data_IF_278797716110
#
_entry.id   IF_278797716110
#
_cell.length_a   1.000
_cell.length_b   1.000
_cell.length_c   1.000
_cell.angle_alpha   90.00
_cell.angle_beta   90.00
_cell.angle_gamma   90.00
#
_symmetry.space_group_name_H-M   'P 1'
#
loop_
_entity.id
_entity.type
_entity.pdbx_description
1 polymer ?
#
# COMPACT_ATOMS: atom_id res chain seq x y z
N UNK A 1 18.35 -1.21 14.35
CA UNK A 1 17.38 -0.94 13.61
C UNK A 1 16.32 0.21 13.32
N UNK A 2 17.73 1.64 13.04
CA UNK A 2 16.61 2.95 13.82
C UNK A 2 16.28 3.96 12.65
N UNK A 3 17.06 3.00 11.43
CA UNK A 3 16.84 3.67 9.96
C UNK A 3 15.28 3.94 9.67
N UNK A 4 14.43 3.16 10.18
CA UNK A 4 12.68 2.76 9.75
C UNK A 4 11.87 3.92 10.27
N UNK A 5 10.92 4.84 9.52
CA UNK A 5 10.09 5.85 9.80
C UNK A 5 9.12 5.36 10.32
N UNK A 6 9.25 5.92 11.82
CA UNK A 6 8.41 5.81 12.96
C UNK A 6 6.85 4.91 12.35
N UNK A 7 6.07 6.01 11.72
CA UNK A 7 4.77 6.09 10.91
C UNK A 7 4.27 4.65 10.36
N UNK A 8 5.43 4.39 9.48
CA UNK A 8 5.88 3.12 9.09
C UNK A 8 5.50 1.93 9.71
N UNK A 9 6.37 1.80 10.94
CA UNK A 9 6.24 0.52 11.53
C UNK A 9 4.81 0.81 12.27
N UNK A 10 4.12 1.07 12.98
CA UNK A 10 3.01 1.90 13.30
C UNK A 10 2.02 1.30 12.65
N UNK A 11 2.20 1.88 11.18
CA UNK A 11 0.84 0.63 10.39
C UNK A 11 1.24 -0.21 10.05
N UNK A 12 2.35 -0.90 10.26
CA UNK A 12 2.82 -2.70 10.19
C UNK A 12 2.08 -3.40 11.37
N UNK A 13 2.09 -2.45 12.63
CA UNK A 13 1.66 -3.20 13.87
C UNK A 13 0.07 -2.50 13.73
N UNK A 14 -1.07 -1.70 13.13
CA UNK A 14 -2.08 -1.68 13.15
C UNK A 14 -2.87 -2.94 11.72
N UNK A 15 -2.00 -3.25 10.55
CA UNK A 15 -2.23 -4.08 9.90
C UNK A 15 -2.42 -5.28 10.45
N UNK A 16 -1.25 -5.44 11.49
CA UNK A 16 -1.40 -6.87 12.12
C UNK A 16 -2.95 -7.02 12.89
N UNK A 17 -3.08 -6.11 13.46
CA UNK A 17 -4.44 -6.12 14.65
C UNK A 17 -5.49 -6.10 13.49
N UNK A 18 -5.77 -5.34 12.43
CA UNK A 18 -6.76 -5.32 11.69
C UNK A 18 -6.66 -6.61 10.82
N UNK A 19 -5.72 -7.25 10.69
CA UNK A 19 -6.00 -8.98 9.97
C UNK A 19 -6.32 -9.73 11.12
N UNK A 20 -6.20 -9.82 12.26
CA UNK A 20 -6.36 -10.27 13.54
C UNK A 20 -7.86 -10.61 13.86
N UNK A 21 -8.13 -9.03 13.44
CA UNK A 21 -10.24 -9.11 14.15
C UNK A 21 -10.82 -9.00 12.59
N UNK A 22 -10.17 -9.09 11.50
CA UNK A 22 -10.70 -9.86 10.43
C UNK A 22 -11.04 -10.79 10.05
N UNK A 23 -9.86 -11.89 10.73
CA UNK A 23 -10.17 -13.58 11.20
C UNK A 23 -10.92 -13.65 12.25
N UNK A 24 -10.93 -13.12 12.92
CA UNK A 24 -11.82 -13.46 14.61
C UNK A 24 -13.36 -13.10 13.56
N UNK A 25 -13.70 -12.29 13.12
CA UNK A 25 -14.84 -11.84 12.34
C UNK A 25 -15.29 -13.10 11.75
N UNK A 26 -14.15 -13.54 10.61
CA UNK A 26 -14.45 -14.63 9.70
C UNK A 26 -15.02 -16.23 10.28
N UNK A 27 -14.27 -16.03 11.52
CA UNK A 27 -14.83 -17.24 12.49
C UNK A 27 -16.14 -17.74 12.80
N UNK A 28 -16.61 -16.48 13.80
CA UNK A 28 -17.66 -15.93 14.66
C UNK A 28 -18.67 -16.18 13.40
N UNK A 29 -18.46 -15.94 11.71
CA UNK A 29 -19.29 -16.14 11.16
C UNK A 29 -19.57 -17.58 10.45
N UNK A 30 -18.66 -18.36 10.93
CA UNK A 30 -18.64 -19.69 10.76
C UNK A 30 -18.00 -20.05 9.41
N UNK A 31 -17.00 -18.92 9.28
CA UNK A 31 -15.65 -19.70 8.08
C UNK A 31 -14.70 -20.44 8.59
N UNK A 32 -13.87 -21.52 8.04
CA UNK A 32 -12.54 -22.64 8.58
C UNK A 32 -11.72 -21.13 8.21
N UNK A 33 -10.85 -20.83 9.20
CA UNK A 33 -9.83 -19.69 9.18
C UNK A 33 -8.58 -20.73 9.29
N UNK A 34 -7.23 -19.76 8.64
CA UNK A 34 -6.07 -19.94 8.81
C UNK A 34 -5.41 -19.27 9.80
N UNK A 35 -4.42 -19.58 10.35
CA UNK A 35 -3.61 -18.70 11.38
C UNK A 35 -2.47 -17.76 10.34
N UNK A 36 -2.15 -16.90 11.30
CA UNK A 36 -0.94 -15.30 10.82
C UNK A 36 -0.05 -16.68 10.74
N UNK A 37 0.76 -16.47 9.24
CA UNK A 37 2.03 -16.78 8.89
C UNK A 37 2.80 -15.61 9.48
N UNK A 38 4.02 -15.83 9.97
CA UNK A 38 5.13 -14.89 10.68
C UNK A 38 5.74 -15.16 9.32
N UNK A 39 6.44 -13.87 9.21
CA UNK A 39 7.00 -13.08 8.13
C UNK A 39 9.23 -13.07 8.20
N UNK A 40 9.83 -13.73 8.05
CA UNK A 40 11.29 -13.54 8.07
C UNK A 40 11.77 -12.17 7.66
N UNK A 41 12.53 -11.59 7.83
CA UNK A 41 13.33 -10.46 7.64
C UNK A 41 13.39 -10.81 6.19
N UNK A 42 13.34 -9.63 5.33
CA UNK A 42 13.40 -10.26 3.85
C UNK A 42 12.48 -10.46 3.45
N UNK A 43 11.05 -11.09 3.97
CA UNK A 43 10.02 -11.74 3.31
C UNK A 43 8.65 -11.05 4.01
N UNK A 44 9.34 -9.90 3.98
CA UNK A 44 8.56 -8.19 4.53
C UNK A 44 8.74 -7.61 3.09
N UNK A 45 7.98 -7.87 1.98
CA UNK A 45 8.08 -6.84 1.01
C UNK A 45 6.83 -6.08 0.34
N UNK A 46 6.32 -5.48 1.94
CA UNK A 46 5.51 -4.31 1.54
C UNK A 46 5.52 -3.30 2.61
N UNK A 47 5.40 -2.35 2.41
CA UNK A 47 5.30 -1.31 3.15
C UNK A 47 4.70 0.08 2.89
N UNK A 48 4.02 0.61 4.00
CA UNK A 48 2.93 1.60 3.68
C UNK A 48 3.30 3.21 4.48
N UNK A 49 3.45 4.39 3.98
CA UNK A 49 3.48 5.43 4.81
C UNK A 49 2.10 6.34 4.35
N UNK A 50 1.51 6.51 5.69
CA UNK A 50 0.02 7.41 6.10
C UNK A 50 0.29 8.80 6.16
N UNK A 51 -0.32 9.69 5.58
CA UNK A 51 -0.28 10.93 6.12
C UNK A 51 1.00 12.00 6.48
N UNK A 52 2.49 11.33 6.22
CA UNK A 52 3.42 12.22 6.40
C UNK A 52 4.53 11.07 5.78
N UNK A 53 6.02 11.57 5.83
CA UNK A 53 6.97 10.76 4.99
C UNK A 53 7.07 10.32 3.86
N UNK A 54 6.03 11.04 3.09
CA UNK A 54 6.04 11.20 1.76
C UNK A 54 5.89 12.25 1.15
N UNK A 55 6.60 12.62 0.01
CA UNK A 55 6.11 13.78 -1.17
C UNK A 55 6.66 13.26 -2.62
N UNK A 56 5.28 13.77 -3.87
CA UNK A 56 5.56 13.84 -4.72
C UNK A 56 6.11 15.23 -4.93
N UNK A 57 7.21 15.15 -5.97
CA UNK A 57 7.97 16.70 -6.35
C UNK A 57 7.88 16.38 -7.75
N UNK A 58 7.40 17.42 -8.38
CA UNK A 58 7.23 17.71 -9.86
C UNK A 58 8.35 17.98 -10.34
N UNK A 59 9.59 17.81 -11.05
CA UNK A 59 10.86 18.61 -11.76
C UNK A 59 11.50 17.85 -12.85
N UNK A 60 11.46 19.77 -13.66
CA UNK A 60 11.65 19.44 -14.93
C UNK A 60 10.93 18.43 -15.87
N UNK A 61 9.99 17.58 -15.87
CA UNK A 61 9.25 17.04 -16.76
C UNK A 61 9.32 15.29 -16.45
N UNK A 62 9.75 15.46 -14.93
CA UNK A 62 10.02 13.98 -14.32
C UNK A 62 9.31 13.81 -13.40
N UNK A 63 8.42 13.47 -12.61
CA UNK A 63 7.94 13.28 -11.02
C UNK A 63 8.48 12.01 -10.34
N UNK A 64 9.22 12.61 -9.07
CA UNK A 64 9.98 12.02 -8.22
C UNK A 64 9.27 11.93 -6.70
N UNK A 65 9.26 10.49 -6.55
CA UNK A 65 8.67 10.48 -4.94
C UNK A 65 9.72 10.24 -4.13
N UNK A 66 9.73 11.51 -3.22
CA UNK A 66 10.26 11.31 -1.87
C UNK A 66 9.69 10.48 -0.54
N UNK A 67 10.69 9.39 -0.01
CA UNK A 67 10.09 9.20 0.81
C UNK A 67 11.33 9.14 2.33
N UNK A 68 10.59 9.70 3.07
CA UNK A 68 11.38 9.74 4.54
C UNK A 68 12.13 8.64 4.93
N UNK A 69 13.57 8.47 4.91
CA UNK A 69 14.67 7.70 4.94
C UNK A 69 15.11 7.19 4.21
N UNK A 70 14.44 7.00 3.03
CA UNK A 70 14.77 6.20 1.71
C UNK A 70 14.99 7.36 0.58
N UNK A 71 14.77 8.61 0.61
CA UNK A 71 15.57 9.14 -0.58
C UNK A 71 14.67 9.80 -1.54
N UNK A 72 14.80 10.32 -3.23
CA UNK A 72 13.96 10.39 -4.14
C UNK A 72 14.19 8.81 -5.19
N UNK A 73 12.82 8.80 -5.25
CA UNK A 73 12.66 7.14 -6.43
C UNK A 73 11.82 8.18 -7.37
N UNK A 74 12.67 7.56 -8.84
CA UNK A 74 11.89 8.66 -9.90
C UNK A 74 10.51 7.29 -10.15
N UNK A 75 9.48 8.47 -10.52
CA UNK A 75 8.55 7.35 -10.65
C UNK A 75 7.70 7.57 -12.04
N UNK A 76 7.44 6.75 -12.68
CA UNK A 76 6.80 6.78 -14.12
C UNK A 76 5.35 5.97 -13.74
N UNK A 77 4.31 6.93 -13.87
CA UNK A 77 2.89 6.53 -13.35
C UNK A 77 2.23 6.07 -14.63
N UNK A 78 1.50 4.61 -14.57
CA UNK A 78 0.27 3.98 -15.02
C UNK A 78 -0.34 4.54 -15.12
N UNK A 79 -1.20 5.45 -14.45
CA UNK A 79 -2.21 6.32 -14.96
C UNK A 79 -2.11 7.86 -14.49
N UNK A 80 -3.35 8.81 -14.83
CA UNK A 80 -2.44 10.20 -14.50
C UNK A 80 -3.21 10.22 -13.07
N UNK A 81 -3.03 11.38 -12.35
CA UNK A 81 -3.78 11.21 -11.21
C UNK A 81 -4.88 12.43 -11.34
N UNK A 82 -5.81 12.41 -10.60
CA UNK A 82 -6.76 13.69 -10.74
C UNK A 82 -6.48 14.61 -10.08
N UNK A 83 -6.45 15.91 -11.06
CA UNK A 83 -5.93 16.78 -10.41
C UNK A 83 -6.15 17.46 -9.05
N UNK A 84 -7.58 17.34 -8.88
CA UNK A 84 -8.18 17.38 -7.04
C UNK A 84 -7.59 16.38 -5.81
N UNK A 85 -6.97 15.72 -6.46
CA UNK A 85 -6.60 14.34 -5.89
C UNK A 85 -6.02 14.58 -4.26
N UNK A 86 -6.17 13.92 -3.28
CA UNK A 86 -5.33 13.56 -1.89
C UNK A 86 -4.64 12.98 -2.04
N UNK A 87 -3.68 12.58 -1.82
CA UNK A 87 -2.19 11.86 -1.66
C UNK A 87 -2.97 11.22 -0.15
N UNK A 88 -3.53 9.90 0.55
CA UNK A 88 -3.05 9.86 1.75
C UNK A 88 -2.27 8.83 2.07
N UNK A 89 -1.76 8.01 1.33
CA UNK A 89 -0.69 6.96 1.64
C UNK A 89 -0.18 6.67 0.24
N UNK A 90 1.08 5.96 0.76
CA UNK A 90 1.95 5.16 -0.31
C UNK A 90 2.51 3.66 0.45
N UNK A 91 2.09 3.07 -0.72
CA UNK A 91 2.54 1.57 -0.25
C UNK A 91 3.87 1.23 -1.55
N UNK A 92 4.71 0.73 -0.65
CA UNK A 92 5.71 0.29 -1.94
C UNK A 92 5.98 -1.43 -1.31
N UNK A 93 5.60 -1.96 -2.71
CA UNK A 93 5.52 -3.36 -2.77
C UNK A 93 6.23 -3.91 -4.07
N UNK A 94 6.67 -4.95 -3.49
CA UNK A 94 7.87 -6.09 -4.44
C UNK A 94 7.05 -7.45 -4.41
N UNK A 95 6.56 -7.49 -6.17
CA UNK A 95 6.33 -8.81 -6.30
C UNK A 95 6.96 -9.89 -6.25
N UNK A 96 6.53 -10.97 -6.37
CA UNK A 96 7.67 -12.26 -6.85
C UNK A 96 8.42 -12.53 -7.93
N UNK A 97 8.02 -11.14 -8.71
CA UNK A 97 8.70 -11.39 -9.76
C UNK A 97 10.16 -10.08 -9.15
N UNK A 98 10.24 -10.03 -8.36
CA UNK A 98 11.84 -8.69 -8.20
C UNK A 98 11.14 -7.21 -8.59
N UNK A 99 10.02 -6.95 -9.62
CA UNK A 99 9.35 -6.13 -9.67
C UNK A 99 9.20 -5.28 -8.41
N UNK A 100 9.12 -3.95 -8.42
CA UNK A 100 8.91 -2.76 -7.49
C UNK A 100 7.76 -1.83 -7.72
N UNK A 101 6.56 -1.89 -7.01
CA UNK A 101 5.89 -0.69 -7.54
C UNK A 101 5.33 0.32 -5.65
N UNK A 102 5.08 1.56 -6.52
CA UNK A 102 4.44 2.41 -5.46
C UNK A 102 2.77 2.04 -6.13
N UNK A 103 1.51 2.48 -4.98
CA UNK A 103 0.70 2.23 -5.05
C UNK A 103 0.15 3.58 -3.96
N UNK A 104 -0.27 4.47 -5.03
CA UNK A 104 -0.83 5.58 -4.23
C UNK A 104 -2.15 5.69 -3.74
N UNK A 105 -2.60 5.74 -2.58
CA UNK A 105 -3.82 6.15 -2.07
C UNK A 105 -4.39 7.33 -2.20
N UNK A 106 -5.49 7.52 -2.49
CA UNK A 106 -5.79 8.76 -3.05
C UNK A 106 -7.35 8.92 -2.68
N UNK A 107 -7.55 10.47 -2.26
CA UNK A 107 -9.26 10.41 -2.21
C UNK A 107 -9.67 11.79 -2.92
N UNK A 108 -10.66 11.50 -3.74
CA UNK A 108 -10.74 12.55 -4.74
C UNK A 108 -12.47 13.05 -3.98
N UNK A 109 -12.61 14.14 -4.16
CA UNK A 109 -14.27 14.93 -3.73
C UNK A 109 -15.09 14.36 -4.74
N UNK A 110 -14.71 14.15 -5.94
CA UNK A 110 -16.16 13.16 -7.11
C UNK A 110 -15.74 11.84 -6.49
N UNK A 111 -16.72 10.76 -6.90
CA UNK A 111 -17.14 9.47 -6.74
C UNK A 111 -16.14 8.95 -7.20
N UNK A 112 -15.06 7.87 -6.95
CA UNK A 112 -14.48 7.03 -7.73
C UNK A 112 -14.50 6.52 -8.72
N UNK A 113 -13.98 6.43 -9.90
CA UNK A 113 -14.86 5.82 -11.30
C UNK A 113 -15.24 4.50 -10.47
N UNK A 114 -16.60 3.86 -10.93
CA UNK A 114 -17.25 2.67 -10.67
C UNK A 114 -16.70 1.25 -11.02
N UNK A 115 -15.61 0.72 -10.09
CA UNK A 115 -14.87 -0.23 -10.27
C UNK A 115 -15.55 -1.43 -11.54
N UNK A 116 -14.88 -1.69 -12.50
CA UNK A 116 -15.48 -2.36 -13.79
C UNK A 116 -14.55 -3.58 -12.90
N UNK A 117 -15.38 -4.12 -12.52
CA UNK A 117 -15.79 -5.96 -11.77
C UNK A 117 -14.88 -6.34 -13.08
N UNK A 118 -13.72 -6.82 -12.52
CA UNK A 118 -13.40 -8.16 -13.44
C UNK A 118 -13.91 -9.32 -12.81
N UNK A 119 -15.17 -9.85 -13.90
CA UNK A 119 -15.85 -11.17 -13.43
C UNK A 119 -14.14 -12.03 -12.50
N UNK A 120 -14.57 -12.53 -11.62
CA UNK A 120 -14.21 -14.04 -10.90
C UNK A 120 -14.34 -15.08 -12.48
N UNK A 121 -13.03 -15.41 -13.05
CA UNK A 121 -12.63 -16.16 -13.57
C UNK A 121 -12.88 -17.41 -12.53
N UNK A 122 -14.22 -18.04 -12.43
CA UNK A 122 -14.09 -19.68 -11.81
C UNK A 122 -13.42 -20.21 -12.73
N UNK A 123 -11.89 -20.67 -12.29
CA UNK A 123 -11.23 -21.78 -12.66
C UNK A 123 -11.90 -22.98 -12.10
N UNK A 124 -12.35 -23.86 -12.56
CA UNK A 124 -12.76 -25.18 -13.01
C UNK A 124 -11.39 -26.09 -12.12
#
# INVERSE_FOLDING_TARGET
MEDVNSKVLQKVVQRLYDNLSALRGRKDNGYRIETLKWKAPGEYRNFTYSQSGFKLKNTSGQTRLWLSKLGEIPLTFHRELPDEADIKTVSIKQEPTGKWYAILGVETPEEAPRNRRIPRSASV
#
